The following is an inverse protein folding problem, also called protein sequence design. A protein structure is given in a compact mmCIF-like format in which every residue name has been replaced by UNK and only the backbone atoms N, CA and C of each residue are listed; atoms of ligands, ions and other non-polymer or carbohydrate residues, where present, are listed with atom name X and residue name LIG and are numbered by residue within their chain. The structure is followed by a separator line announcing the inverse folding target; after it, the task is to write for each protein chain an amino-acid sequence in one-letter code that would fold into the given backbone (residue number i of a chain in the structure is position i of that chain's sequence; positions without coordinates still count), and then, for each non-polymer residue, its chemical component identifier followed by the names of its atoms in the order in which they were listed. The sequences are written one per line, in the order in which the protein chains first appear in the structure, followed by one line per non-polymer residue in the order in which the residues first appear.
data_IF_221888723107
#
_entry.id   IF_221888723107
#
_cell.length_a   1.000
_cell.length_b   1.000
_cell.length_c   1.000
_cell.angle_alpha   90.00
_cell.angle_beta   90.00
_cell.angle_gamma   90.00
#
_symmetry.space_group_name_H-M   'P 1'
#
loop_
_entity.id
_entity.type
_entity.pdbx_description
1 polymer ?
#
# COMPACT_ATOMS: atom_id res chain seq x y z
N UNK A 1 21.91 -11.74 11.00
CA UNK A 1 22.28 -12.56 10.37
C UNK A 1 21.73 -12.35 9.01
N UNK A 2 23.18 -11.51 8.09
CA UNK A 2 22.80 -11.58 6.91
C UNK A 2 22.62 -12.50 5.77
N UNK A 3 21.49 -13.13 5.58
CA UNK A 3 21.46 -13.92 4.51
C UNK A 3 21.35 -13.72 3.31
N UNK A 4 22.93 -14.25 2.98
CA UNK A 4 23.15 -13.85 1.24
C UNK A 4 22.25 -14.35 0.38
N UNK A 5 21.32 -13.51 -0.62
CA UNK A 5 20.59 -14.26 -1.16
C UNK A 5 21.50 -15.28 -2.54
N UNK A 6 20.94 -16.94 -2.68
CA UNK A 6 21.11 -17.47 -4.04
C UNK A 6 20.97 -16.76 -4.90
N UNK A 7 21.78 -17.01 -6.09
CA UNK A 7 22.06 -16.39 -7.11
C UNK A 7 21.00 -17.37 -7.75
N UNK A 8 19.62 -16.31 -8.07
CA UNK A 8 18.38 -16.94 -9.06
C UNK A 8 19.17 -17.41 -10.60
N UNK A 9 18.23 -18.07 -10.84
CA UNK A 9 18.59 -18.10 -12.33
C UNK A 9 18.60 -17.04 -13.66
N UNK A 10 19.33 -17.33 -14.03
CA UNK A 10 19.57 -15.94 -14.71
C UNK A 10 18.27 -15.76 -15.64
N UNK A 11 17.98 -14.58 -15.49
CA UNK A 11 16.87 -13.67 -16.16
C UNK A 11 17.55 -13.33 -17.59
N UNK A 12 16.41 -13.87 -18.44
CA UNK A 12 17.02 -13.02 -20.09
C UNK A 12 17.64 -11.69 -19.97
N UNK A 13 18.13 -11.22 -20.72
CA UNK A 13 18.26 -10.17 -21.43
C UNK A 13 16.97 -9.34 -21.74
N UNK A 14 16.62 -7.68 -20.90
CA UNK A 14 15.39 -7.34 -21.54
C UNK A 14 15.45 -6.16 -22.75
N UNK A 15 14.66 -6.35 -23.60
CA UNK A 15 14.52 -4.80 -24.22
C UNK A 15 13.87 -3.57 -23.62
N UNK A 16 13.75 -3.74 -22.97
CA UNK A 16 13.07 -2.37 -21.91
C UNK A 16 13.63 -1.45 -21.73
N UNK A 17 13.26 -0.36 -22.74
CA UNK A 17 13.85 1.30 -22.90
C UNK A 17 14.92 1.64 -21.40
N UNK A 18 16.02 1.92 -21.94
CA UNK A 18 16.75 2.41 -20.77
C UNK A 18 16.41 3.64 -20.09
N UNK A 19 16.01 4.26 -20.71
CA UNK A 19 15.48 5.72 -19.78
C UNK A 19 14.61 5.19 -19.13
N UNK A 20 13.31 4.68 -18.96
CA UNK A 20 12.69 3.46 -18.49
C UNK A 20 13.32 2.65 -16.90
N UNK A 21 13.99 2.30 -17.71
CA UNK A 21 14.70 0.90 -16.99
C UNK A 21 15.51 1.60 -15.77
N UNK A 22 16.24 3.09 -16.52
CA UNK A 22 17.06 3.59 -14.85
C UNK A 22 15.85 4.33 -14.20
N UNK A 23 15.17 4.29 -14.13
CA UNK A 23 13.97 5.35 -13.06
C UNK A 23 13.50 4.19 -12.08
N UNK A 24 13.49 2.65 -12.84
CA UNK A 24 13.37 1.65 -11.10
C UNK A 24 14.17 1.27 -10.24
N UNK A 25 13.18 1.25 -9.16
CA UNK A 25 14.32 1.03 -8.03
C UNK A 25 13.81 -0.87 -7.68
N UNK A 26 14.61 -1.62 -7.86
CA UNK A 26 14.20 -2.63 -8.12
C UNK A 26 14.84 -3.13 -6.64
N UNK A 27 14.42 -4.37 -6.29
CA UNK A 27 14.58 -5.42 -4.97
C UNK A 27 15.56 -5.75 -5.31
N UNK A 28 16.23 -6.62 -4.19
CA UNK A 28 17.42 -7.34 -4.27
C UNK A 28 17.95 -8.58 -4.88
N UNK A 29 16.36 -9.12 -5.35
CA UNK A 29 15.58 -10.18 -6.56
C UNK A 29 15.67 -9.43 -7.94
N UNK A 30 15.67 -8.33 -8.08
CA UNK A 30 15.59 -7.59 -9.04
C UNK A 30 13.88 -7.06 -9.79
N UNK A 31 13.21 -7.75 -8.91
CA UNK A 31 11.55 -7.56 -9.08
C UNK A 31 11.46 -6.02 -8.47
N UNK A 32 10.06 -5.11 -8.85
CA UNK A 32 9.43 -4.23 -8.08
C UNK A 32 7.82 -5.05 -8.02
N UNK A 33 7.16 -4.92 -6.95
CA UNK A 33 5.61 -4.96 -6.90
C UNK A 33 4.83 -4.18 -8.05
N UNK A 34 3.90 -5.26 -9.08
CA UNK A 34 3.18 -4.32 -9.47
C UNK A 34 1.34 -4.40 -9.03
N UNK A 35 0.98 -3.28 -8.91
CA UNK A 35 -0.71 -3.19 -8.33
C UNK A 35 -1.47 -3.17 -9.68
N UNK A 36 -2.13 -4.34 -10.18
CA UNK A 36 -3.04 -4.17 -11.12
C UNK A 36 -4.33 -3.42 -10.11
N UNK A 37 -4.29 -2.40 -11.08
CA UNK A 37 -6.12 -1.49 -10.86
C UNK A 37 -6.59 -1.54 -12.11
N UNK A 38 -8.65 -2.01 -11.55
CA UNK A 38 -9.45 -1.52 -12.59
C UNK A 38 -8.36 0.11 -12.82
N UNK A 39 -8.98 0.47 -14.11
CA UNK A 39 -8.74 1.41 -14.48
C UNK A 39 -9.41 2.54 -14.39
N UNK A 40 -11.40 2.17 -14.38
CA UNK A 40 -12.21 3.16 -14.33
C UNK A 40 -12.96 3.42 -12.81
N UNK A 41 -12.45 2.02 -12.16
CA UNK A 41 -13.47 1.99 -10.60
C UNK A 41 -12.02 2.24 -9.85
N UNK A 42 -11.13 2.29 -9.94
CA UNK A 42 -9.91 2.38 -9.00
C UNK A 42 -9.98 1.07 -7.89
N UNK A 43 -10.36 -0.07 -8.57
CA UNK A 43 -10.62 -1.26 -8.00
C UNK A 43 -9.46 -1.94 -7.74
N UNK A 44 -8.22 -1.85 -6.88
CA UNK A 44 -7.42 -2.97 -6.38
C UNK A 44 -7.94 -4.46 -7.02
N UNK A 45 -7.29 -4.80 -8.14
CA UNK A 45 -7.21 -6.46 -8.28
C UNK A 45 -6.40 -7.53 -7.88
N UNK A 46 -4.98 -7.45 -7.86
CA UNK A 46 -3.97 -8.10 -7.72
C UNK A 46 -2.80 -7.40 -7.35
N UNK A 47 -2.17 -7.69 -6.56
CA UNK A 47 -0.50 -7.66 -6.84
C UNK A 47 0.00 -8.54 -7.46
N UNK A 48 0.83 -8.34 -8.55
CA UNK A 48 2.19 -9.24 -9.27
C UNK A 48 3.37 -8.61 -8.77
N UNK A 49 4.77 -9.23 -9.95
CA UNK A 49 6.04 -9.26 -9.61
C UNK A 49 6.33 -8.96 -11.03
N UNK A 50 7.05 -7.69 -11.35
CA UNK A 50 7.72 -7.63 -12.83
C UNK A 50 9.23 -7.36 -12.54
N UNK A 51 9.90 -8.03 -13.29
CA UNK A 51 11.28 -7.29 -13.40
C UNK A 51 10.92 -6.66 -15.04
N UNK A 52 12.33 -6.18 -15.43
CA UNK A 52 12.86 -5.61 -16.73
C UNK A 52 11.82 -6.01 -18.05
N UNK A 53 12.31 -7.47 -18.19
CA UNK A 53 11.01 -7.99 -19.15
C UNK A 53 9.65 -8.41 -19.72
N UNK A 54 9.41 -8.48 -18.21
CA UNK A 54 8.10 -8.31 -17.60
C UNK A 54 7.00 -7.34 -18.21
N UNK A 55 7.97 -6.31 -17.50
CA UNK A 55 7.52 -4.79 -17.80
C UNK A 55 7.31 -4.37 -19.40
N UNK A 56 8.79 -4.51 -19.93
CA UNK A 56 9.15 -4.02 -21.35
C UNK A 56 7.99 -5.25 -22.40
N UNK A 57 7.57 -6.37 -21.61
CA UNK A 57 6.38 -7.09 -22.41
C UNK A 57 5.40 -6.87 -22.13
N UNK A 58 4.61 -6.26 -20.89
CA UNK A 58 3.26 -5.42 -20.41
C UNK A 58 3.22 -4.62 -21.44
N UNK A 59 4.45 -2.95 -21.67
CA UNK A 59 4.71 -1.67 -22.20
C UNK A 59 4.44 -2.08 -23.82
N UNK A 60 4.98 -3.08 -24.49
CA UNK A 60 4.54 -3.67 -26.11
C UNK A 60 3.55 -4.22 -26.26
N UNK A 61 3.04 -5.38 -25.39
CA UNK A 61 1.95 -5.60 -25.84
C UNK A 61 0.74 -5.44 -25.57
N UNK A 62 0.27 -4.56 -24.44
CA UNK A 62 -1.03 -3.85 -23.91
C UNK A 62 -1.35 -5.03 -22.65
N UNK A 63 -0.51 -6.33 -22.74
CA UNK A 63 -1.02 -7.01 -21.85
C UNK A 63 -0.30 -7.48 -20.33
N UNK A 64 -0.18 -7.40 -19.38
CA UNK A 64 -0.25 -7.57 -18.50
C UNK A 64 0.98 -9.07 -18.29
N UNK A 65 2.01 -8.73 -18.17
CA UNK A 65 3.27 -9.96 -18.08
C UNK A 65 3.35 -10.17 -16.53
N UNK A 66 3.36 -11.35 -16.03
CA UNK A 66 4.22 -11.26 -14.60
C UNK A 66 5.59 -12.24 -14.50
N UNK A 67 6.44 -12.02 -13.56
CA UNK A 67 7.00 -12.80 -13.10
C UNK A 67 6.74 -13.50 -11.55
N UNK A 68 6.94 -15.30 -12.03
CA UNK A 68 6.70 -15.64 -11.37
C UNK A 68 7.69 -16.13 -10.10
N UNK A 69 7.89 -15.62 -8.89
CA UNK A 69 8.63 -15.97 -7.99
C UNK A 69 8.95 -17.16 -7.60
N UNK A 70 7.83 -18.12 -7.48
CA UNK A 70 7.80 -19.48 -7.41
C UNK A 70 8.19 -20.62 -8.42
N UNK A 71 7.74 -20.27 -9.29
CA UNK A 71 7.90 -20.95 -10.78
C UNK A 71 8.66 -20.88 -11.14
N UNK A 72 9.91 -19.32 -11.25
CA UNK A 72 10.58 -18.97 -11.82
C UNK A 72 10.78 -19.12 -13.17
N UNK A 73 9.16 -18.60 -13.72
CA UNK A 73 9.24 -18.15 -15.34
C UNK A 73 8.02 -16.72 -15.44
N UNK A 74 7.70 -16.74 -16.68
CA UNK A 74 6.80 -15.51 -17.23
C UNK A 74 5.52 -15.97 -17.51
N UNK A 75 4.22 -15.47 -16.45
CA UNK A 75 3.41 -15.36 -17.22
C UNK A 75 2.43 -14.61 -17.82
N UNK A 76 1.60 -14.30 -18.45
CA UNK A 76 1.03 -13.35 -19.30
C UNK A 76 -0.56 -13.45 -18.70
N UNK A 77 -1.32 -13.05 -17.77
CA UNK A 77 -2.29 -12.57 -17.46
C UNK A 77 -3.30 -12.98 -18.05
N UNK A 78 -4.12 -14.30 -18.39
CA UNK A 78 -5.44 -14.73 -18.76
C UNK A 78 -5.08 -15.47 -20.14
N UNK A 79 -4.14 -16.17 -20.25
CA UNK A 79 -3.62 -17.14 -21.20
C UNK A 79 -3.85 -18.32 -20.98
N UNK A 80 -4.32 -18.81 -19.82
CA UNK A 80 -4.64 -19.99 -19.89
C UNK A 80 -6.59 -20.12 -19.72
N UNK A 81 -6.66 -19.22 -18.71
CA UNK A 81 -8.36 -18.51 -18.48
C UNK A 81 -8.95 -18.00 -19.32
N UNK A 82 -8.30 -17.42 -20.21
CA UNK A 82 -9.52 -16.20 -21.01
C UNK A 82 -9.37 -15.07 -20.15
N UNK A 83 -9.04 -15.07 -18.51
CA UNK A 83 -9.55 -13.70 -17.80
C UNK A 83 -8.14 -12.64 -18.16
N UNK A 84 -8.36 -11.60 -19.10
CA UNK A 84 -7.00 -10.98 -19.52
C UNK A 84 -7.28 -9.68 -18.39
N UNK A 85 -5.87 -8.75 -18.62
CA UNK A 85 -5.83 -7.67 -18.30
C UNK A 85 -5.17 -7.10 -19.31
N UNK A 86 -6.18 -5.77 -20.19
CA UNK A 86 -5.73 -4.79 -20.98
C UNK A 86 -4.90 -3.54 -20.12
N UNK A 87 -3.81 -3.35 -20.69
CA UNK A 87 -2.95 -2.17 -19.75
C UNK A 87 -3.63 -0.64 -20.47
N UNK A 88 -4.11 0.25 -19.51
CA UNK A 88 -4.67 1.21 -20.16
C UNK A 88 -3.81 2.55 -19.70
N UNK A 89 -2.99 1.92 -18.77
CA UNK A 89 -1.87 3.68 -18.23
C UNK A 89 -0.54 2.48 -17.34
N UNK A 90 0.76 3.18 -17.12
CA UNK A 90 1.41 2.50 -16.15
C UNK A 90 1.96 3.68 -15.41
N UNK A 91 2.17 3.28 -14.26
CA UNK A 91 2.82 4.59 -13.14
C UNK A 91 3.86 4.13 -12.69
N UNK A 92 4.44 5.02 -12.13
CA UNK A 92 5.76 4.79 -11.03
C UNK A 92 5.08 5.81 -9.83
N UNK A 93 5.57 4.63 -8.28
CA UNK A 93 5.20 5.82 -7.42
C UNK A 93 6.08 6.45 -6.95
N UNK A 94 6.43 7.23 -6.04
CA UNK A 94 6.95 8.15 -5.44
C UNK A 94 8.85 8.22 -5.63
N UNK A 95 8.68 6.93 -5.16
CA UNK A 95 10.18 6.21 -4.83
C UNK A 95 10.69 5.66 -6.05
N UNK A 96 9.72 5.23 -6.77
CA UNK A 96 10.03 4.17 -8.15
C UNK A 96 10.36 2.92 -7.79
N UNK A 97 9.90 2.53 -6.61
CA UNK A 97 10.29 0.96 -6.38
C UNK A 97 8.99 0.11 -6.70
N UNK A 98 7.79 0.28 -7.07
CA UNK A 98 7.26 -0.25 -6.96
C UNK A 98 5.79 0.68 -8.19
N UNK A 99 5.40 -0.28 -9.52
CA UNK A 99 4.51 -0.12 -10.39
C UNK A 99 2.97 0.00 -10.24
N UNK A 100 1.98 1.08 -10.78
CA UNK A 100 0.58 1.06 -10.91
C UNK A 100 0.04 0.85 -12.18
N UNK A 101 -0.15 -0.13 -12.27
CA UNK A 101 -0.84 -0.69 -13.86
C UNK A 101 -2.45 -0.68 -13.93
N UNK A 102 -2.58 0.72 -14.57
CA UNK A 102 -4.29 0.72 -14.46
C UNK A 102 -4.49 -0.30 -15.76
N UNK A 103 -5.35 -1.36 -15.30
CA UNK A 103 -6.25 -2.33 -16.68
C UNK A 103 -7.65 -2.23 -16.70
N UNK A 104 -7.94 -2.86 -17.59
CA UNK A 104 -9.63 -3.17 -18.24
C UNK A 104 -9.39 -4.88 -18.02
N UNK A 105 -10.15 -5.36 -17.20
CA UNK A 105 -10.11 -6.51 -16.80
C UNK A 105 -11.35 -7.61 -17.55
N UNK A 106 -10.78 -7.92 -17.89
CA UNK A 106 -12.33 -9.76 -18.52
C UNK A 106 -12.08 -10.79 -17.49
N UNK A 107 -13.33 -11.38 -17.44
CA UNK A 107 -13.35 -12.61 -15.76
C UNK A 107 -12.57 -12.17 -14.87
N UNK A 108 -12.35 -12.83 -14.35
CA UNK A 108 -11.90 -12.57 -12.52
C UNK A 108 -10.21 -12.34 -12.47
N UNK A 109 -9.73 -11.78 -11.44
CA UNK A 109 -8.61 -11.10 -11.58
C UNK A 109 -7.82 -12.57 -10.77
N UNK A 110 -8.78 -13.02 -9.73
CA UNK A 110 -8.43 -14.04 -8.54
C UNK A 110 -8.55 -15.56 -9.28
N UNK A 111 -7.78 -16.56 -8.70
CA UNK A 111 -7.73 -17.49 -9.72
C UNK A 111 -8.62 -18.58 -9.05
N UNK A 112 -9.47 -17.98 -7.46
CA UNK A 112 -10.46 -18.57 -7.29
C UNK A 112 -12.08 -18.56 -7.92
N UNK A 113 -11.50 -17.36 -8.83
CA UNK A 113 -12.64 -16.67 -9.84
C UNK A 113 -13.10 -15.39 -9.65
N UNK A 114 -12.62 -15.33 -8.05
CA UNK A 114 -13.11 -13.82 -7.81
C UNK A 114 -12.46 -12.85 -8.33
N UNK A 115 -13.64 -11.68 -8.36
CA UNK A 115 -13.33 -10.19 -9.33
C UNK A 115 -11.93 -9.58 -8.97
N UNK A 116 -11.15 -9.88 -7.70
CA UNK A 116 -10.11 -9.14 -6.95
C UNK A 116 -9.56 -10.26 -6.05
N UNK A 117 -8.54 -10.19 -5.92
CA UNK A 117 -8.00 -11.51 -4.44
C UNK A 117 -8.13 -11.29 -2.75
N UNK A 118 -8.74 -9.56 -2.98
CA UNK A 118 -8.49 -8.60 -1.22
C UNK A 118 -9.87 -9.08 -1.05
N UNK A 119 -10.43 -9.35 -1.25
CA UNK A 119 -12.20 -10.09 -0.75
C UNK A 119 -12.59 -11.15 0.15
N UNK A 120 -11.47 -12.64 -0.04
CA UNK A 120 -12.14 -13.28 1.11
C UNK A 120 -11.58 -12.79 2.64
N UNK A 121 -10.16 -12.17 2.85
CA UNK A 121 -9.98 -12.01 3.99
C UNK A 121 -9.62 -11.28 4.72
N UNK A 122 -10.62 -10.40 4.89
CA UNK A 122 -10.39 -8.59 5.55
C UNK A 122 -10.08 -8.53 6.87
N UNK A 123 -8.98 -7.95 6.76
CA UNK A 123 -8.15 -8.09 8.20
C UNK A 123 -9.19 -7.10 9.13
N UNK A 124 -9.74 -5.89 8.85
CA UNK A 124 -10.11 -5.22 9.72
C UNK A 124 -11.67 -4.05 8.37
N UNK A 125 -12.39 -4.50 8.69
CA UNK A 125 -13.57 -4.08 8.36
C UNK A 125 -14.08 -2.47 8.53
N UNK A 126 -13.28 -1.76 9.42
CA UNK A 126 -13.34 0.00 9.49
C UNK A 126 -13.78 -0.08 10.83
N UNK A 127 -13.70 1.05 11.56
CA UNK A 127 -14.00 1.77 12.90
C UNK A 127 -15.51 1.76 12.43
N UNK A 128 -16.05 1.39 13.81
CA UNK A 128 -17.93 2.09 13.65
C UNK A 128 -17.33 3.41 13.83
N UNK A 129 -18.36 4.25 13.60
CA UNK A 129 -17.53 5.51 14.21
C UNK A 129 -17.96 5.89 15.63
N UNK A 130 -17.24 6.06 16.48
CA UNK A 130 -17.96 6.46 17.75
C UNK A 130 -18.63 7.62 18.10
N UNK A 131 -19.62 7.28 18.33
CA UNK A 131 -20.62 7.97 18.25
C UNK A 131 -20.05 9.33 19.41
N UNK A 132 -20.30 10.38 18.78
CA UNK A 132 -19.67 11.88 19.71
C UNK A 132 -20.50 11.74 20.91
N UNK A 133 -20.30 11.08 22.11
CA UNK A 133 -21.39 11.33 23.40
C UNK A 133 -20.58 10.32 24.47
N UNK A 134 -18.98 9.71 23.91
CA UNK A 134 -18.42 8.87 25.42
C UNK A 134 -17.40 9.77 25.98
N UNK A 135 -17.56 11.31 25.58
CA UNK A 135 -16.32 11.86 26.33
C UNK A 135 -16.81 12.55 27.87
N UNK A 136 -16.00 11.11 28.62
CA UNK A 136 -16.10 11.25 30.22
C UNK A 136 -15.46 12.28 30.69
N UNK A 137 -16.54 12.77 31.57
CA UNK A 137 -16.12 14.13 32.10
C UNK A 137 -14.35 14.18 33.03
N UNK A 138 -13.71 15.00 32.67
CA UNK A 138 -12.41 15.38 33.64
C UNK A 138 -12.82 15.20 34.79
N UNK A 139 -12.64 14.35 35.56
CA UNK A 139 -12.31 13.80 37.38
C UNK A 139 -10.82 14.21 38.05
N UNK A 140 -10.46 15.38 37.20
CA UNK A 140 -9.45 15.50 38.28
C UNK A 140 -9.50 16.04 39.56
N UNK A 141 -8.65 15.42 40.73
CA UNK A 141 -8.94 15.88 41.78
C UNK A 141 -7.70 16.90 42.27
N UNK A 142 -7.97 18.21 42.18
CA UNK A 142 -7.04 18.91 42.93
C UNK A 142 -7.75 20.31 43.17
N UNK A 143 -8.47 19.92 44.87
CA UNK A 143 -8.82 20.96 45.22
C UNK A 143 -9.45 20.37 46.72
N UNK A 144 -8.54 20.02 47.54
CA UNK A 144 -8.38 19.93 49.02
C UNK A 144 -7.19 19.55 49.69
N UNK A 145 -6.12 20.47 50.23
CA UNK A 145 -5.49 20.30 51.36
C UNK A 145 -5.62 21.77 52.29
N UNK A 146 -5.77 22.14 53.33
CA UNK A 146 -5.39 22.70 54.93
C UNK A 146 -6.54 23.57 55.14
N UNK A 147 -7.80 23.11 55.95
CA UNK A 147 -8.37 24.16 57.06
C UNK A 147 -7.30 24.30 58.55
N UNK A 148 -6.75 25.10 59.04
CA UNK A 148 -6.34 25.10 60.01
C UNK A 148 -6.48 26.86 60.92
N UNK A 149 -7.21 27.13 61.34
CA UNK A 149 -7.69 27.95 62.81
C UNK A 149 -6.77 29.58 62.56
N UNK A 150 -7.79 30.99 62.88
CA UNK A 150 -7.77 31.46 64.16
C UNK A 150 -7.47 32.78 63.93
N UNK A 151 -8.04 33.84 64.43
CA UNK A 151 -8.15 35.02 64.49
C UNK A 151 -8.74 36.33 64.09
N UNK A 152 -9.34 36.86 64.60
CA UNK A 152 -9.65 38.21 63.79
C UNK A 152 -9.10 39.20 63.57
N UNK A 153 -8.90 40.14 62.55
CA UNK A 153 -9.17 41.72 61.98
C UNK A 153 -8.35 42.60 63.09
N UNK A 154 -7.41 43.36 62.29
CA UNK A 154 -8.10 45.03 61.47
C UNK A 154 -7.07 45.26 60.95
N UNK A 155 -8.16 46.37 59.97
CA UNK A 155 -7.78 47.66 58.93
C UNK A 155 -6.58 48.27 58.68
N UNK A 156 -6.29 48.36 57.57
CA UNK A 156 -5.46 49.76 57.44
C UNK A 156 -4.94 49.98 55.85
N UNK A 157 -5.60 50.85 55.29
CA UNK A 157 -4.97 52.17 54.65
C UNK A 157 -4.09 51.70 53.90
N UNK A 158 -4.32 52.53 52.30
CA UNK A 158 -3.49 53.04 51.63
C UNK A 158 -2.00 52.64 51.38
N UNK A 159 -1.78 52.92 50.17
CA UNK A 159 -1.60 53.70 48.97
C UNK A 159 -0.17 53.26 47.48
N UNK A 160 -0.49 53.56 46.57
CA UNK A 160 0.16 53.80 45.46
C UNK A 160 1.54 54.23 46.02
N UNK A 161 2.74 54.04 44.85
CA UNK A 161 2.43 53.94 43.38
C UNK A 161 2.98 52.98 42.48
#
# INVERSE_FOLDING_TARGET
MTSTPTPGTPRPASDLDPAIAARLKRGADGLVPAIAQQYDTGEVLMLGWMDDEALHRTLTTGRCTYWSRSRQEYWVKGDTSGHIQLVKSVALDCDADTVLVKVDQTGAACHTGDRTCFDADVLFGGVSPVRAGDATPDTSPSSQLRSSRGGPIPRGVAEAP
#
